data_IF_993837793248
#
_entry.id   IF_993837793248
#
_cell.length_a   1.000
_cell.length_b   1.000
_cell.length_c   1.000
_cell.angle_alpha   90.00
_cell.angle_beta   90.00
_cell.angle_gamma   90.00
#
_symmetry.space_group_name_H-M   'P 1'
#
loop_
_entity.id
_entity.type
_entity.pdbx_description
1 polymer ?
#
# COMPACT_ATOMS: atom_id res chain seq x y z
N UNK A 1 22.13 -3.50 -21.40
CA UNK A 1 21.64 -3.89 -20.29
C UNK A 1 20.71 -4.08 -19.76
N UNK A 2 20.12 -4.88 -19.48
CA UNK A 2 18.78 -4.94 -19.19
C UNK A 2 18.83 -4.48 -18.10
N UNK A 3 17.70 -3.82 -17.42
CA UNK A 3 17.36 -3.57 -15.92
C UNK A 3 16.11 -3.89 -15.30
N UNK A 4 16.01 -4.94 -14.27
CA UNK A 4 15.04 -5.75 -14.00
C UNK A 4 14.60 -4.33 -12.81
N UNK A 5 13.27 -4.53 -12.31
CA UNK A 5 12.57 -3.97 -11.31
C UNK A 5 11.84 -4.86 -10.50
N UNK A 6 11.98 -5.04 -9.63
CA UNK A 6 11.32 -6.34 -8.29
C UNK A 6 9.83 -5.51 -8.08
N UNK A 7 8.88 -6.09 -7.99
CA UNK A 7 8.06 -5.95 -7.49
C UNK A 7 7.37 -6.84 -6.48
N UNK A 8 6.74 -6.41 -5.21
CA UNK A 8 6.20 -7.63 -4.30
C UNK A 8 4.73 -7.28 -4.86
N UNK A 9 4.48 -8.38 -5.36
CA UNK A 9 2.66 -8.84 -5.94
C UNK A 9 1.98 -9.24 -4.58
N UNK A 10 0.84 -8.79 -5.13
CA UNK A 10 -0.50 -9.25 -4.18
C UNK A 10 -1.79 -9.46 -5.12
N UNK A 11 -2.91 -9.78 -4.34
CA UNK A 11 -4.66 -9.89 -5.04
C UNK A 11 -4.93 -8.88 -3.86
N UNK A 12 -5.74 -7.74 -4.33
CA UNK A 12 -6.91 -7.61 -4.23
C UNK A 12 -8.04 -7.37 -5.45
N UNK A 13 -9.70 -7.54 -4.65
CA UNK A 13 -10.63 -7.70 -5.72
C UNK A 13 -10.07 -8.50 -7.03
N UNK A 14 -9.47 -9.73 -7.03
CA UNK A 14 -9.31 -10.58 -8.21
C UNK A 14 -8.20 -9.96 -9.27
N UNK A 15 -7.49 -8.94 -8.46
CA UNK A 15 -6.69 -8.08 -9.95
C UNK A 15 -5.25 -7.97 -9.01
N UNK A 16 -4.43 -8.75 -10.00
CA UNK A 16 -3.05 -8.23 -9.38
C UNK A 16 -2.45 -7.00 -9.08
N UNK A 17 -1.89 -6.65 -8.09
CA UNK A 17 -1.22 -5.35 -7.94
C UNK A 17 0.04 -5.61 -7.57
N UNK A 18 0.82 -4.66 -7.89
CA UNK A 18 2.82 -4.69 -7.04
C UNK A 18 3.24 -3.48 -6.73
N UNK A 19 4.21 -3.17 -5.60
CA UNK A 19 4.69 -1.91 -5.10
C UNK A 19 6.10 -2.73 -6.02
N UNK A 20 7.14 -1.74 -5.50
CA UNK A 20 8.34 -1.71 -6.10
C UNK A 20 8.64 -2.02 -4.36
N UNK A 21 9.86 -3.33 -4.67
CA UNK A 21 10.22 -4.11 -3.42
C UNK A 21 11.12 -2.90 -2.82
N UNK A 22 11.87 -2.22 -3.26
CA UNK A 22 12.44 -1.16 -2.45
C UNK A 22 11.57 -0.25 -1.72
N UNK A 23 10.42 -0.31 -1.44
CA UNK A 23 9.44 0.25 -0.80
C UNK A 23 8.81 -0.09 0.27
N UNK A 24 9.20 -1.11 0.24
CA UNK A 24 8.62 -2.47 1.70
C UNK A 24 9.20 -2.70 2.70
N UNK A 25 8.95 -2.68 3.38
CA UNK A 25 9.85 -2.48 4.83
C UNK A 25 9.72 -3.92 5.80
N UNK A 26 8.28 -4.70 5.71
CA UNK A 26 8.53 -6.39 6.31
C UNK A 26 6.65 -6.15 5.12
N UNK A 27 6.41 -8.11 5.68
CA UNK A 27 5.47 -8.29 5.44
C UNK A 27 4.93 -8.97 6.58
N UNK A 28 3.52 -9.02 7.09
CA UNK A 28 2.83 -9.24 8.19
C UNK A 28 1.97 -10.17 7.89
N UNK A 29 1.48 -10.80 8.61
CA UNK A 29 -0.36 -11.29 8.91
C UNK A 29 -1.18 -10.42 9.79
N UNK A 30 -2.18 -10.78 9.43
CA UNK A 30 -3.29 -9.05 9.91
C UNK A 30 -2.76 -9.26 11.11
N UNK A 31 -2.82 -7.77 11.84
CA UNK A 31 -2.86 -7.43 13.01
C UNK A 31 -4.28 -6.96 13.14
N UNK A 32 -4.64 -7.07 14.38
CA UNK A 32 -5.81 -6.15 14.82
C UNK A 32 -6.01 -4.84 15.18
N UNK A 33 -6.26 -3.98 14.58
CA UNK A 33 -6.08 -2.51 14.89
C UNK A 33 -6.60 -1.91 16.24
N UNK A 34 -6.60 -0.85 16.60
CA UNK A 34 -7.65 0.00 17.32
C UNK A 34 -7.85 1.19 16.50
N UNK A 35 -9.11 1.22 16.47
CA UNK A 35 -9.83 2.35 15.65
C UNK A 35 -9.38 3.86 16.13
N UNK A 36 -9.28 4.92 15.30
CA UNK A 36 -9.33 6.31 15.36
C UNK A 36 -10.23 6.65 15.02
N UNK A 37 -11.12 7.54 15.40
CA UNK A 37 -12.45 7.87 15.11
C UNK A 37 -12.06 9.60 14.23
N UNK A 38 -11.17 9.84 14.22
CA UNK A 38 -10.63 11.65 13.48
C UNK A 38 -10.06 10.94 12.32
N UNK A 39 -9.43 9.97 12.07
CA UNK A 39 -8.50 9.19 11.05
C UNK A 39 -9.78 9.34 9.45
N UNK A 40 -8.92 9.63 8.64
CA UNK A 40 -9.35 9.51 7.31
C UNK A 40 -10.49 8.03 7.09
N UNK A 41 -11.47 7.95 6.07
CA UNK A 41 -11.84 6.61 6.35
C UNK A 41 -11.58 5.53 6.29
N UNK A 42 -10.20 5.59 5.19
CA UNK A 42 -9.38 4.37 4.94
C UNK A 42 -8.23 4.07 5.32
N UNK A 43 -8.18 5.13 6.95
CA UNK A 43 -7.80 4.42 7.74
C UNK A 43 -8.05 3.54 8.61
N UNK A 44 -8.19 2.21 9.02
CA UNK A 44 -8.56 1.15 9.94
C UNK A 44 -8.22 1.85 11.27
N UNK A 45 -6.94 1.98 11.81
CA UNK A 45 -6.69 2.52 13.26
C UNK A 45 -5.10 2.42 13.07
N UNK A 46 -4.69 1.80 14.23
CA UNK A 46 -3.40 1.73 14.37
C UNK A 46 -2.92 0.47 14.75
N UNK A 47 -1.32 0.50 15.01
CA UNK A 47 -1.23 -1.08 15.30
C UNK A 47 0.42 -0.78 15.75
N UNK A 48 0.85 -1.58 17.39
CA UNK A 48 2.08 -1.55 17.71
C UNK A 48 3.03 -2.77 16.59
N UNK A 49 4.14 -2.10 16.33
CA UNK A 49 5.03 -3.21 15.42
C UNK A 49 6.40 -2.86 15.60
N UNK A 50 6.30 -3.60 16.26
CA UNK A 50 8.13 -3.39 16.68
C UNK A 50 8.69 -2.28 17.31
N UNK A 51 7.92 -1.94 18.18
CA UNK A 51 7.97 -0.90 19.53
C UNK A 51 7.19 0.62 18.48
N UNK A 52 7.12 0.54 17.47
CA UNK A 52 6.73 1.78 17.03
C UNK A 52 5.02 1.44 16.58
N UNK A 53 4.11 3.22 16.59
CA UNK A 53 3.11 2.85 16.55
C UNK A 53 3.01 3.56 14.39
N UNK A 54 2.23 2.05 13.91
CA UNK A 54 1.59 2.19 12.32
C UNK A 54 0.26 2.35 11.78
N UNK A 55 0.36 3.18 11.54
CA UNK A 55 -1.26 3.58 10.72
C UNK A 55 -1.33 2.34 10.14
N UNK A 56 -2.47 1.70 9.92
CA UNK A 56 -3.12 0.69 9.04
C UNK A 56 -4.22 1.61 8.07
N UNK A 57 -3.75 1.19 6.85
CA UNK A 57 -4.66 1.72 5.76
C UNK A 57 -5.16 0.75 4.89
N UNK A 58 -6.40 0.41 4.39
CA UNK A 58 -7.37 -0.35 4.08
C UNK A 58 -6.64 0.39 2.09
N UNK A 59 -6.39 -1.14 1.44
CA UNK A 59 -6.02 -0.58 -0.17
C UNK A 59 -7.74 -0.53 -0.17
N UNK A 60 -8.48 -1.46 -0.03
CA UNK A 60 -9.96 -2.20 -0.12
C UNK A 60 -10.63 -0.70 -0.26
N UNK A 61 -10.60 0.26 0.50
CA UNK A 61 -11.15 0.87 0.98
C UNK A 61 -10.64 2.35 0.13
N UNK A 62 -9.46 2.85 0.41
CA UNK A 62 -8.96 3.80 -0.45
C UNK A 62 -8.98 3.68 -2.04
N UNK A 63 -9.39 2.47 -2.49
CA UNK A 63 -9.28 2.45 -4.01
C UNK A 63 -11.27 2.56 -4.21
N UNK A 64 -12.06 2.51 -2.91
CA UNK A 64 -13.32 2.55 -3.64
C UNK A 64 -13.96 0.98 -3.50
N UNK A 65 -13.01 0.13 -3.20
CA UNK A 65 -13.56 -1.20 -3.61
C UNK A 65 -14.15 -2.40 -2.37
N UNK A 66 -14.75 -3.65 -2.68
CA UNK A 66 -15.43 -4.01 -1.43
C UNK A 66 -14.38 -4.90 -1.08
N UNK A 67 -14.43 -4.54 0.61
CA UNK A 67 -13.75 -4.86 1.75
C UNK A 67 -13.83 -6.54 1.59
N UNK A 68 -13.00 -7.02 1.45
CA UNK A 68 -12.75 -8.49 1.75
C UNK A 68 -11.94 -9.13 2.69
N UNK A 69 -11.91 -10.40 2.93
CA UNK A 69 -11.29 -10.36 4.20
C UNK A 69 -9.46 -10.48 4.15
N UNK A 70 -8.87 -9.55 5.21
CA UNK A 70 -7.54 -9.68 5.09
C UNK A 70 -6.38 -10.48 5.29
N UNK A 71 -5.92 -11.44 4.56
CA UNK A 71 -5.05 -12.27 4.92
C UNK A 71 -3.10 -11.14 5.49
N UNK A 72 -2.69 -10.72 4.79
CA UNK A 72 -2.21 -10.25 4.78
C UNK A 72 -2.12 -8.56 4.66
N UNK A 73 -0.54 -7.69 5.44
CA UNK A 73 -0.04 -6.37 5.64
C UNK A 73 0.93 -5.85 5.22
N UNK A 74 1.13 -5.27 3.90
CA UNK A 74 2.47 -4.76 4.00
C UNK A 74 2.64 -3.58 4.46
N UNK A 75 4.04 -3.45 5.01
CA UNK A 75 4.06 -2.24 6.07
C UNK A 75 5.47 -1.33 4.95
N UNK A 76 4.61 -0.43 4.16
CA UNK A 76 5.67 0.31 3.23
C UNK A 76 5.97 1.69 3.87
N UNK A 77 7.21 1.94 3.22
CA UNK A 77 7.56 3.19 3.75
C UNK A 77 7.41 4.42 2.57
N UNK A 78 6.52 5.69 3.54
CA UNK A 78 5.76 6.47 2.50
C UNK A 78 6.76 7.79 2.79
N UNK A 79 7.79 8.56 2.07
CA UNK A 79 8.60 9.50 2.81
C UNK A 79 9.22 9.65 4.46
N UNK A 80 9.75 8.46 4.74
CA UNK A 80 10.10 8.12 5.89
C UNK A 80 8.82 7.40 7.17
N UNK A 81 7.77 7.73 6.65
CA UNK A 81 6.78 7.03 7.73
C UNK A 81 6.23 5.64 7.10
N UNK A 82 6.17 4.64 8.00
CA UNK A 82 5.49 3.73 8.17
C UNK A 82 4.07 3.42 8.29
N UNK A 83 3.56 3.01 6.70
CA UNK A 83 1.95 2.59 6.71
C UNK A 83 1.44 0.94 6.35
N UNK A 84 1.21 0.03 7.58
CA UNK A 84 0.61 -0.90 7.59
C UNK A 84 -0.30 -0.52 5.90
N UNK A 85 -0.28 -1.47 4.92
CA UNK A 85 -1.45 -1.90 3.68
C UNK A 85 -2.10 -2.73 3.92
N UNK A 86 -3.05 -3.32 4.10
CA UNK A 86 -4.20 -4.15 3.94
C UNK A 86 -4.39 -4.58 2.73
N UNK A 87 -3.89 -5.98 2.59
CA UNK A 87 -4.40 -6.73 1.17
C UNK A 87 -4.86 -7.84 1.63
N UNK A 88 -5.91 -8.76 0.48
CA UNK A 88 -6.05 -10.00 0.67
C UNK A 88 -5.12 -10.84 0.59
N UNK A 89 -4.54 -10.95 -0.26
CA UNK A 89 -3.10 -11.74 -0.07
C UNK A 89 -1.86 -11.35 -0.67
N UNK A 90 -0.71 -11.50 -0.22
CA UNK A 90 0.44 -11.42 -0.73
C UNK A 90 0.81 -12.41 -1.78
N UNK A 91 1.81 -12.15 -2.57
CA UNK A 91 1.75 -13.47 -3.71
C UNK A 91 2.92 -13.72 -3.64
N UNK A 92 3.96 -12.82 -4.67
CA UNK A 92 5.23 -13.14 -4.94
C UNK A 92 6.05 -12.12 -5.27
N UNK A 93 7.34 -12.13 -5.22
CA UNK A 93 8.36 -11.09 -5.49
C UNK A 93 8.90 -11.86 -6.88
N UNK A 94 8.19 -10.91 -8.04
CA UNK A 94 8.63 -10.44 -9.78
C UNK A 94 9.71 -10.00 -10.31
N UNK A 95 10.20 -10.28 -11.01
CA UNK A 95 11.78 -9.90 -11.87
C UNK A 95 10.97 -8.88 -12.82
N UNK A 96 10.59 -7.63 -13.06
CA UNK A 96 9.71 -7.25 -14.12
C UNK A 96 11.08 -6.07 -15.21
N UNK A 97 11.29 -6.22 -16.52
CA UNK A 97 12.45 -5.27 -17.23
C UNK A 97 11.34 -4.12 -17.42
N UNK A 98 12.37 -3.34 -17.45
CA UNK A 98 12.08 -1.94 -17.56
C UNK A 98 11.16 -1.42 -18.80
N UNK A 99 11.29 -2.79 -19.91
CA UNK A 99 10.91 -2.36 -20.99
C UNK A 99 9.40 -3.13 -20.84
N UNK A 100 8.54 -3.68 -19.93
CA UNK A 100 8.02 -4.26 -20.09
C UNK A 100 6.65 -3.47 -19.04
N UNK A 101 7.36 -2.44 -18.36
CA UNK A 101 6.71 -1.34 -18.00
C UNK A 101 5.84 -0.13 -18.50
N UNK A 102 4.74 -0.37 -19.37
CA UNK A 102 3.47 0.29 -19.79
C UNK A 102 3.38 1.66 -18.85
N UNK A 103 2.60 3.13 -19.41
CA UNK A 103 1.87 3.73 -18.99
C UNK A 103 0.64 3.28 -18.72
N UNK A 104 0.31 3.45 -17.35
CA UNK A 104 -1.85 2.80 -17.60
C UNK A 104 -2.42 4.10 -17.90
N UNK A 105 -3.23 3.92 -19.24
CA UNK A 105 -4.19 4.53 -19.83
C UNK A 105 -5.14 5.32 -18.64
N UNK A 106 -5.12 6.61 -18.99
CA UNK A 106 -5.97 7.38 -18.10
C UNK A 106 -7.48 7.27 -17.87
N UNK A 107 -7.43 7.16 -16.70
CA UNK A 107 -8.54 6.45 -15.93
C UNK A 107 -9.24 8.18 -15.68
N UNK A 108 -10.71 8.08 -15.62
CA UNK A 108 -11.24 9.18 -14.96
C UNK A 108 -11.83 8.61 -13.37
N UNK A 109 -10.91 8.48 -12.54
CA UNK A 109 -11.03 8.23 -11.42
C UNK A 109 -9.85 9.19 -10.28
N UNK A 110 -10.65 9.27 -8.86
CA UNK A 110 -9.61 10.28 -7.90
C UNK A 110 -8.65 9.20 -7.60
N UNK A 111 -8.79 8.36 -7.82
CA UNK A 111 -7.55 7.31 -6.96
C UNK A 111 -6.31 7.06 -8.24
N UNK A 112 -6.58 7.64 -9.81
CA UNK A 112 -5.93 7.35 -10.76
C UNK A 112 -4.26 7.63 -10.49
N UNK A 113 -3.64 8.62 -9.50
CA UNK A 113 -2.82 8.79 -9.01
C UNK A 113 -1.69 7.68 -8.31
N UNK A 114 -3.03 6.72 -7.85
CA UNK A 114 -2.12 5.43 -7.37
C UNK A 114 -1.38 4.55 -8.37
N UNK A 115 -2.22 5.02 -9.33
CA UNK A 115 -1.81 3.88 -10.53
C UNK A 115 -1.44 4.55 -12.05
N UNK A 116 0.21 4.49 -12.18
CA UNK A 116 0.70 5.19 -12.75
C UNK A 116 1.11 4.38 -14.58
N UNK A 117 1.39 3.27 -13.89
CA UNK A 117 2.29 2.16 -14.19
C UNK A 117 1.68 0.54 -14.55
N UNK A 118 1.91 0.05 -15.79
CA UNK A 118 1.26 -1.71 -15.72
C UNK A 118 2.40 -2.61 -15.82
N UNK A 119 2.44 -3.73 -15.30
CA UNK A 119 4.20 -4.04 -15.77
C UNK A 119 3.28 -5.41 -16.01
N UNK A 120 3.72 -5.81 -17.48
CA UNK A 120 3.41 -7.12 -18.37
C UNK A 120 3.82 -8.27 -17.87
N UNK A 121 3.78 -9.28 -17.30
CA UNK A 121 4.91 -10.05 -16.54
C UNK A 121 4.43 -11.52 -17.22
N UNK A 122 4.84 -12.67 -17.88
CA UNK A 122 3.98 -14.05 -18.18
C UNK A 122 2.98 -13.85 -18.71
N UNK A 123 2.46 -12.91 -19.46
CA UNK A 123 1.19 -12.80 -20.00
C UNK A 123 0.63 -12.32 -18.99
N UNK A 124 0.56 -11.78 -17.61
CA UNK A 124 -0.59 -11.16 -16.93
C UNK A 124 0.43 -10.13 -16.85
N UNK A 125 -0.84 -9.65 -16.06
CA UNK A 125 -1.13 -7.44 -16.36
C UNK A 125 -0.71 -7.54 -14.56
N UNK A 126 0.09 -6.53 -14.22
CA UNK A 126 0.40 -5.88 -12.59
C UNK A 126 0.01 -4.71 -12.80
N UNK A 127 -1.08 -4.43 -11.94
CA UNK A 127 -0.85 -2.98 -11.63
C UNK A 127 -0.38 -2.32 -10.97
N UNK A 128 1.11 -1.47 -11.25
CA UNK A 128 1.75 -1.13 -10.22
C UNK A 128 1.46 -0.04 -9.61
N UNK A 129 1.85 0.12 -8.00
CA UNK A 129 0.93 1.09 -7.00
C UNK A 129 2.16 2.00 -6.72
N UNK A 130 2.06 3.42 -6.64
CA UNK A 130 2.46 4.20 -6.31
C UNK A 130 1.93 4.77 -4.81
N UNK A 131 2.85 3.90 -3.82
CA UNK A 131 2.57 4.07 -2.53
C UNK A 131 2.60 5.62 -1.82
N UNK A 132 3.35 6.63 -2.43
CA UNK A 132 3.77 7.66 -2.02
C UNK A 132 2.25 8.55 -2.65
N UNK A 133 1.35 8.47 -3.09
CA UNK A 133 0.29 8.66 -3.48
C UNK A 133 -1.09 8.35 -3.39
N UNK A 134 -0.90 7.22 -2.25
CA UNK A 134 -1.65 6.35 -1.50
C UNK A 134 -2.28 7.93 -0.43
N UNK A 135 -1.26 8.84 -0.15
CA UNK A 135 -1.86 9.50 1.20
C UNK A 135 -1.23 10.57 0.69
N UNK A 136 -2.12 11.85 0.60
CA UNK A 136 -1.52 13.07 0.34
C UNK A 136 -0.67 14.10 1.71
N UNK A 137 0.16 14.95 0.81
CA UNK A 137 1.36 15.52 2.25
C UNK A 137 -0.04 15.96 3.36
N UNK A 138 -0.94 16.67 3.22
CA UNK A 138 -2.14 16.95 4.43
C UNK A 138 -2.09 15.71 5.06
N UNK A 139 -2.74 14.97 4.36
CA UNK A 139 -2.90 13.44 5.28
C UNK A 139 -1.68 12.62 5.70
N UNK A 140 -0.74 12.84 5.15
CA UNK A 140 0.58 12.26 6.01
C UNK A 140 0.66 13.02 7.14
N UNK A 141 0.62 14.73 7.20
CA UNK A 141 0.80 15.31 8.20
C UNK A 141 0.05 15.29 9.91
N UNK A 142 -1.40 14.98 9.28
CA UNK A 142 -2.16 14.29 10.13
C UNK A 142 -2.04 12.98 10.69
N UNK A 143 -1.28 12.00 9.97
CA UNK A 143 -1.02 10.52 10.43
C UNK A 143 0.45 11.00 11.59
N UNK A 144 1.12 11.16 10.91
CA UNK A 144 2.42 11.68 11.69
C UNK A 144 2.36 11.94 13.05
N UNK A 145 1.31 13.40 13.11
CA UNK A 145 0.30 13.96 14.17
C UNK A 145 -0.22 12.60 15.23
N UNK A 146 -1.16 11.97 14.85
CA UNK A 146 -1.79 11.05 15.53
C UNK A 146 -0.56 9.69 15.46
N UNK A 147 0.40 9.62 15.20
CA UNK A 147 1.69 8.84 15.48
C UNK A 147 2.17 9.19 17.03
N UNK A 148 2.48 10.67 16.97
CA UNK A 148 3.25 11.40 17.83
C UNK A 148 2.15 11.28 19.19
N UNK A 149 1.51 11.49 18.82
CA UNK A 149 0.23 12.18 20.19
C UNK A 149 -0.35 10.64 20.87
N UNK A 150 -0.39 9.14 20.03
CA UNK A 150 0.07 7.75 20.33
C UNK A 150 1.21 7.45 21.13
N UNK A 151 2.17 8.06 20.83
CA UNK A 151 3.46 7.80 21.48
C UNK A 151 3.57 8.20 22.59
N UNK A 152 3.22 9.38 22.61
CA UNK A 152 3.33 10.50 23.79
C UNK A 152 2.12 10.06 25.00
N UNK A 153 1.10 9.81 24.57
CA UNK A 153 0.04 9.80 25.16
C UNK A 153 -0.07 8.30 25.85
N UNK A 154 0.37 8.17 26.87
CA UNK A 154 -0.03 6.87 27.98
C UNK A 154 -0.99 5.72 27.72
#
# INVERSE_FOLDING_TARGET
>A
MEVFMQLLSFSLNGVDYGIPLKDVESIEGRINCVNVPTAPKYIKGIIRLHGNIVPVLSLAARFGLQELPVENMIVANVDGMKIALEVEKVREIVDVENSRVLPMPVLMSSVQNCFNDVASCQQELIVMLDVKSLVSLEEQQQLRKLIEDSSNGN
#
